data_IF_718929895700
#
_entry.id   IF_718929895700
#
_cell.length_a   1.000
_cell.length_b   1.000
_cell.length_c   1.000
_cell.angle_alpha   90.00
_cell.angle_beta   90.00
_cell.angle_gamma   90.00
#
_symmetry.space_group_name_H-M   'P 1'
#
loop_
_entity.id
_entity.type
_entity.pdbx_description
1 polymer ?
#
# COMPACT_ATOMS: atom_id res chain seq x y z
N UNK A 1 10.23 12.79 16.84
CA UNK A 1 9.98 12.24 15.33
C UNK A 1 8.78 12.08 15.98
N UNK A 2 7.79 12.16 14.71
CA UNK A 2 6.27 11.39 15.44
C UNK A 2 6.13 9.78 15.09
N UNK A 3 5.88 8.94 15.52
CA UNK A 3 5.94 7.48 15.61
C UNK A 3 5.24 7.23 14.67
N UNK A 4 4.38 7.45 13.78
CA UNK A 4 3.66 7.18 12.45
C UNK A 4 4.42 7.51 11.27
N UNK A 5 5.54 8.14 11.16
CA UNK A 5 5.97 8.70 10.02
C UNK A 5 7.20 7.17 9.48
N UNK A 6 7.35 7.44 8.06
CA UNK A 6 7.88 5.92 7.27
C UNK A 6 8.89 6.99 7.11
N UNK A 7 10.17 6.51 7.47
CA UNK A 7 11.31 7.58 6.19
C UNK A 7 12.17 6.44 5.25
N UNK A 8 12.37 6.42 4.27
CA UNK A 8 12.83 5.58 2.95
C UNK A 8 13.96 6.70 2.67
N UNK A 9 15.55 5.80 2.50
CA UNK A 9 16.45 6.61 2.79
C UNK A 9 17.81 5.77 2.11
N UNK A 10 17.98 6.05 0.26
CA UNK A 10 18.91 5.41 -0.21
C UNK A 10 18.74 3.81 -0.31
N UNK A 11 17.65 3.19 -0.43
CA UNK A 11 16.99 2.17 -0.61
C UNK A 11 17.97 1.11 -1.98
N UNK A 12 18.89 0.38 -1.78
CA UNK A 12 19.29 -0.39 -3.11
C UNK A 12 18.98 -1.88 -2.95
N UNK A 13 18.51 -2.68 -3.91
CA UNK A 13 18.26 -3.94 -3.55
C UNK A 13 17.98 -4.95 -5.38
N UNK A 14 18.76 -5.85 -5.20
CA UNK A 14 18.74 -6.86 -6.02
C UNK A 14 18.18 -7.93 -5.89
N UNK A 15 17.64 -8.40 -7.17
CA UNK A 15 17.30 -10.18 -6.97
C UNK A 15 18.03 -10.46 -8.12
N UNK A 16 18.93 -11.22 -7.95
CA UNK A 16 19.86 -11.82 -9.18
C UNK A 16 20.59 -10.93 -9.83
N UNK A 17 20.14 -10.58 -11.26
CA UNK A 17 20.95 -9.88 -11.82
C UNK A 17 19.61 -8.32 -12.23
N UNK A 18 18.41 -8.91 -11.33
CA UNK A 18 17.69 -7.38 -11.68
C UNK A 18 17.74 -6.38 -10.57
N UNK A 19 18.13 -4.99 -10.76
CA UNK A 19 18.53 -3.86 -9.80
C UNK A 19 16.55 -3.90 -9.70
N UNK A 20 16.30 -4.22 -8.47
CA UNK A 20 14.60 -3.98 -8.30
C UNK A 20 14.67 -2.42 -7.46
N UNK A 21 15.30 -2.11 -6.77
CA UNK A 21 15.54 -0.90 -5.80
C UNK A 21 16.57 -0.17 -6.32
N UNK A 22 16.87 1.33 -6.94
CA UNK A 22 18.40 1.88 -6.84
C UNK A 22 18.59 3.73 -6.45
N UNK A 23 18.68 3.43 -4.99
CA UNK A 23 18.84 4.95 -4.34
C UNK A 23 17.13 5.19 -4.23
N UNK A 24 16.38 4.54 -3.83
CA UNK A 24 15.29 4.70 -3.54
C UNK A 24 15.18 5.84 -2.50
N UNK A 25 14.33 6.97 -2.13
CA UNK A 25 14.40 7.62 -1.34
C UNK A 25 13.12 8.60 -1.13
N UNK A 26 12.10 8.54 0.00
CA UNK A 26 10.88 9.70 0.65
C UNK A 26 10.22 9.01 1.46
N UNK A 27 9.38 10.15 1.89
CA UNK A 27 8.42 10.20 3.28
C UNK A 27 7.56 10.02 3.17
N UNK A 28 6.75 9.60 4.27
CA UNK A 28 5.49 9.77 4.31
C UNK A 28 5.31 9.90 5.63
N UNK A 29 4.49 11.06 5.85
CA UNK A 29 4.15 11.77 7.17
C UNK A 29 2.80 11.68 7.43
N UNK A 30 2.38 11.56 8.73
CA UNK A 30 1.29 11.84 9.53
C UNK A 30 0.33 12.72 8.87
N UNK A 31 -0.79 11.92 9.58
CA UNK A 31 -2.18 12.82 8.80
C UNK A 31 -2.43 13.18 6.89
N UNK A 32 -1.55 12.67 6.63
CA UNK A 32 -1.43 12.45 5.17
C UNK A 32 -1.77 10.81 4.47
N UNK A 33 -2.50 10.83 3.50
CA UNK A 33 -2.36 10.03 2.38
C UNK A 33 -1.04 9.75 1.20
N UNK A 34 -0.50 9.28 1.14
CA UNK A 34 0.84 9.35 0.28
C UNK A 34 0.79 8.12 -0.56
N UNK A 35 0.25 8.46 -1.71
CA UNK A 35 0.25 7.88 -3.07
C UNK A 35 1.07 7.38 -3.70
N UNK A 36 1.42 5.89 -3.79
CA UNK A 36 3.10 5.75 -4.39
C UNK A 36 2.84 4.47 -5.79
N UNK A 37 3.08 5.44 -6.98
CA UNK A 37 2.59 4.86 -8.26
C UNK A 37 3.57 5.21 -9.07
N UNK A 38 3.48 3.80 -10.18
CA UNK A 38 4.43 3.62 -10.62
C UNK A 38 4.19 2.75 -11.41
N UNK A 39 4.81 2.15 -12.63
CA UNK A 39 4.35 0.91 -13.55
C UNK A 39 4.07 -0.41 -12.91
N UNK A 40 4.07 -1.56 -13.27
CA UNK A 40 4.21 -2.59 -13.36
C UNK A 40 5.81 -3.11 -13.32
N UNK A 41 6.36 -3.81 -12.47
CA UNK A 41 8.30 -3.94 -11.78
C UNK A 41 8.63 -2.32 -11.88
N UNK A 42 8.17 -1.69 -11.52
CA UNK A 42 8.98 -0.23 -10.67
C UNK A 42 9.36 -0.89 -9.19
N UNK A 43 8.89 -1.12 -8.81
CA UNK A 43 9.53 -2.05 -6.99
C UNK A 43 8.58 -1.39 -6.04
N UNK A 44 7.53 -1.17 -6.32
CA UNK A 44 6.62 -0.55 -5.45
C UNK A 44 5.69 -1.59 -4.09
N UNK A 45 5.62 -3.00 -4.42
CA UNK A 45 5.67 -4.19 -3.53
C UNK A 45 6.80 -4.46 -2.78
N UNK A 46 8.18 -4.30 -3.67
CA UNK A 46 9.53 -4.59 -3.12
C UNK A 46 9.93 -3.72 -1.67
N UNK A 47 9.32 -2.45 -2.20
CA UNK A 47 9.85 -1.01 -1.64
C UNK A 47 8.86 -1.15 -0.05
N UNK A 48 7.48 -2.12 -0.12
CA UNK A 48 6.52 -2.10 1.05
C UNK A 48 7.27 -3.54 1.83
N UNK A 49 7.68 -4.25 1.07
CA UNK A 49 7.88 -5.62 1.49
C UNK A 49 9.59 -5.09 2.61
N UNK A 50 10.13 -4.21 2.13
CA UNK A 50 11.63 -3.97 2.57
C UNK A 50 11.47 -2.91 3.69
N UNK A 51 10.34 -2.02 3.69
CA UNK A 51 9.59 -1.10 4.99
C UNK A 51 9.32 -2.06 6.09
N UNK A 52 8.64 -3.25 5.97
CA UNK A 52 8.11 -4.37 6.65
C UNK A 52 8.88 -5.08 7.32
N UNK A 53 10.24 -5.26 6.51
CA UNK A 53 11.79 -5.92 7.12
C UNK A 53 11.03 -7.51 6.44
N UNK A 54 10.64 -7.78 5.42
CA UNK A 54 10.43 -8.86 4.78
C UNK A 54 11.44 -9.30 3.96
N UNK A 55 11.69 -8.29 3.73
CA UNK A 55 13.05 -8.28 2.64
C UNK A 55 14.03 -7.28 2.92
N UNK A 56 15.44 -8.16 2.56
CA UNK A 56 16.56 -7.36 2.93
C UNK A 56 17.14 -6.22 1.82
N UNK A 57 17.70 -5.63 2.36
CA UNK A 57 18.75 -4.79 1.18
C UNK A 57 20.30 -4.56 1.34
N UNK A 58 20.74 -4.35 -0.04
CA UNK A 58 22.53 -3.93 -0.14
C UNK A 58 22.86 -2.80 0.43
N UNK A 59 21.97 -1.94 0.32
CA UNK A 59 22.44 -0.54 1.06
C UNK A 59 20.92 0.57 1.17
N UNK A 60 20.89 1.43 2.09
CA UNK A 60 20.03 2.62 2.26
C UNK A 60 19.31 1.85 4.09
N UNK A 61 18.31 2.59 4.29
CA UNK A 61 17.45 2.37 5.05
C UNK A 61 16.12 2.48 5.36
N UNK A 62 15.20 1.92 5.89
CA UNK A 62 13.75 2.23 5.70
C UNK A 62 13.34 1.97 7.77
N UNK A 63 12.32 3.25 7.86
CA UNK A 63 12.78 3.31 9.20
C UNK A 63 11.18 3.46 9.33
N UNK A 64 10.22 3.21 10.44
CA UNK A 64 9.07 3.66 11.26
C UNK A 64 8.99 4.31 12.11
N UNK A 65 9.02 5.65 12.68
CA UNK A 65 8.75 6.49 13.84
C UNK A 65 10.75 5.97 14.09
N UNK A 66 11.47 6.48 13.20
CA UNK A 66 12.67 6.23 13.35
C UNK A 66 13.46 5.22 13.78
N UNK A 67 12.63 3.69 13.22
CA UNK A 67 13.05 2.58 13.82
C UNK A 67 12.77 1.66 13.26
N UNK A 68 13.85 0.59 12.26
CA UNK A 68 13.75 -0.39 11.40
C UNK A 68 12.60 -1.81 12.21
N UNK A 69 11.42 -1.74 10.84
CA UNK A 69 10.17 -3.18 11.44
C UNK A 69 10.66 -3.79 12.58
N UNK A 70 11.74 -4.59 12.17
CA UNK A 70 12.02 -5.55 13.39
C UNK A 70 12.54 -5.06 14.46
N UNK A 71 12.87 -3.75 14.85
CA UNK A 71 13.00 -3.69 15.87
C UNK A 71 11.37 -3.03 16.93
N UNK A 72 10.63 -2.91 16.69
CA UNK A 72 9.65 -2.67 17.06
C UNK A 72 8.94 -3.59 17.80
N UNK A 73 8.17 -2.79 18.95
CA UNK A 73 7.89 -3.32 19.99
C UNK A 73 6.06 -3.46 20.17
N UNK A 74 5.48 -4.60 19.79
CA UNK A 74 4.50 -4.69 19.48
C UNK A 74 3.92 -4.56 18.33
N UNK A 75 4.52 -4.57 16.66
CA UNK A 75 4.62 -3.64 15.46
C UNK A 75 2.83 -3.65 14.97
N UNK A 76 1.67 -4.93 15.15
CA UNK A 76 0.60 -4.55 14.99
C UNK A 76 -0.05 -3.42 15.81
N UNK A 77 0.69 -2.58 16.58
CA UNK A 77 -0.15 -1.62 17.50
C UNK A 77 0.61 -0.34 16.71
N UNK A 78 1.65 -0.79 15.44
CA UNK A 78 2.24 0.68 15.49
C UNK A 78 1.74 0.68 13.99
N UNK A 79 1.75 -0.38 12.91
CA UNK A 79 2.14 -0.65 11.41
C UNK A 79 0.97 -1.50 11.08
N UNK A 80 -0.22 -1.38 10.69
CA UNK A 80 -0.83 -2.53 9.74
C UNK A 80 -0.76 -2.45 8.38
N UNK A 81 -0.57 -3.75 7.92
CA UNK A 81 -0.40 -4.13 6.64
C UNK A 81 -1.09 -4.78 5.59
N UNK A 82 -1.40 -4.48 4.34
CA UNK A 82 -2.49 -5.21 3.24
C UNK A 82 -1.37 -4.89 1.94
N UNK A 83 -0.44 -6.52 1.86
CA UNK A 83 0.60 -6.65 0.94
C UNK A 83 -0.21 -7.66 -0.04
N UNK A 84 -0.98 -8.68 0.16
CA UNK A 84 -2.12 -10.07 -0.81
C UNK A 84 -2.86 -9.99 -0.31
N UNK A 85 -4.19 -9.75 -0.45
CA UNK A 85 -5.43 -9.99 -0.30
C UNK A 85 -5.38 -11.51 -0.47
N UNK A 86 -4.98 -12.06 -0.96
CA UNK A 86 -5.04 -13.53 -1.29
C UNK A 86 -4.18 -14.61 -0.42
N UNK A 87 -3.34 -14.04 0.48
CA UNK A 87 -2.68 -14.48 1.59
C UNK A 87 -3.67 -14.61 2.84
N UNK A 88 -4.72 -15.84 2.28
CA UNK A 88 -5.63 -16.05 3.71
C UNK A 88 -6.17 -17.93 3.24
N UNK A 89 -6.19 -18.30 4.06
CA UNK A 89 -6.42 -19.87 4.42
C UNK A 89 -8.05 -20.30 4.20
N UNK A 90 -8.02 -20.58 2.75
CA UNK A 90 -9.41 -20.75 2.58
C UNK A 90 -10.55 -21.43 2.98
N UNK A 91 -9.81 -22.51 4.15
CA UNK A 91 -10.46 -23.46 4.53
C UNK A 91 -11.00 -22.57 5.81
N UNK A 92 -10.83 -21.74 6.34
CA UNK A 92 -10.88 -20.74 7.53
C UNK A 92 -11.98 -19.43 7.08
N UNK A 93 -12.91 -19.30 8.62
CA UNK A 93 -13.26 -18.35 8.63
C UNK A 93 -12.79 -16.99 8.83
N UNK A 94 -13.21 -16.14 8.03
CA UNK A 94 -12.84 -14.78 8.24
C UNK A 94 -12.61 -14.07 9.79
N UNK A 95 -13.55 -14.60 10.27
CA UNK A 95 -13.52 -14.48 11.89
C UNK A 95 -12.35 -15.33 12.65
N UNK A 96 -12.99 -16.30 12.19
CA UNK A 96 -11.78 -17.40 13.02
C UNK A 96 -10.23 -16.95 12.25
N UNK A 97 -9.97 -16.26 11.22
CA UNK A 97 -8.69 -15.57 10.65
C UNK A 97 -7.89 -14.66 11.51
N UNK A 98 -9.13 -13.52 11.58
CA UNK A 98 -9.25 -12.43 12.47
C UNK A 98 -8.70 -12.75 14.03
N UNK A 99 -9.58 -13.65 14.29
CA UNK A 99 -9.09 -14.09 15.48
C UNK A 99 -7.80 -14.53 15.94
N UNK A 100 -7.32 -15.40 15.12
CA UNK A 100 -6.19 -16.37 15.20
C UNK A 100 -4.76 -15.43 15.24
N UNK A 101 -5.04 -14.08 14.07
CA UNK A 101 -4.05 -13.17 13.99
C UNK A 101 -3.92 -12.21 15.49
N UNK A 102 -5.16 -11.82 15.80
CA UNK A 102 -5.50 -11.00 17.46
C UNK A 102 -4.89 -12.21 18.36
N UNK A 103 -5.30 -12.87 18.44
CA UNK A 103 -4.44 -13.99 19.87
C UNK A 103 -3.04 -14.57 19.46
N UNK A 104 -2.12 -14.30 18.05
CA UNK A 104 -0.79 -14.22 18.09
C UNK A 104 -0.02 -13.41 18.19
N UNK A 105 -0.81 -12.23 18.00
CA UNK A 105 -0.22 -10.60 18.58
C UNK A 105 -1.23 -10.28 20.02
N UNK A 106 -1.42 -11.25 21.12
CA UNK A 106 -2.02 -10.60 22.36
C UNK A 106 -2.41 -9.54 22.27
N UNK A 107 -3.51 -8.88 21.20
CA UNK A 107 -4.48 -8.17 20.94
C UNK A 107 -5.56 -8.47 21.27
N UNK A 108 -6.75 -8.22 21.96
CA UNK A 108 -7.89 -8.33 22.48
C UNK A 108 -8.94 -8.95 21.24
N UNK A 109 -9.76 -9.91 21.68
CA UNK A 109 -10.49 -10.64 20.70
C UNK A 109 -11.56 -10.06 20.34
N UNK A 110 -12.13 -8.34 21.03
CA UNK A 110 -12.94 -7.48 21.07
C UNK A 110 -12.66 -6.80 19.60
N UNK A 111 -11.67 -6.72 19.50
CA UNK A 111 -10.83 -5.52 18.25
C UNK A 111 -11.49 -6.29 16.95
N UNK A 112 -11.99 -7.94 17.19
CA UNK A 112 -12.55 -8.61 16.01
C UNK A 112 -13.90 -8.48 15.36
N UNK A 113 -14.86 -8.07 16.36
CA UNK A 113 -15.73 -7.50 16.41
C UNK A 113 -15.96 -5.86 15.62
N UNK A 114 -15.00 -5.62 16.20
CA UNK A 114 -15.03 -3.94 15.67
C UNK A 114 -14.27 -3.73 14.50
N UNK A 115 -13.12 -4.35 14.02
CA UNK A 115 -12.88 -4.24 12.20
C UNK A 115 -13.81 -4.87 11.57
N UNK A 116 -14.48 -5.85 11.80
CA UNK A 116 -15.22 -6.52 11.12
C UNK A 116 -16.76 -5.44 10.98
N UNK A 117 -17.16 -4.78 11.49
CA UNK A 117 -17.78 -3.62 11.44
C UNK A 117 -17.45 -2.48 10.77
N UNK A 118 -16.02 -2.24 10.81
CA UNK A 118 -15.19 -1.01 9.96
C UNK A 118 -15.32 -1.17 9.05
N UNK A 119 -14.90 -2.85 8.57
CA UNK A 119 -14.95 -3.07 6.95
C UNK A 119 -16.06 -2.88 6.31
N UNK A 120 -17.54 -3.67 7.26
CA UNK A 120 -18.67 -4.01 6.13
C UNK A 120 -19.20 -5.61 6.22
N UNK A 121 -17.65 -6.31 6.70
CA UNK A 121 -18.28 -7.67 6.46
C UNK A 121 -18.94 -7.86 7.02
N UNK A 122 -19.81 -7.70 8.18
CA UNK A 122 -20.95 -8.29 8.50
C UNK A 122 -21.11 -9.65 9.28
N UNK A 123 -22.46 -10.57 8.23
CA UNK A 123 -22.44 -12.00 8.71
C UNK A 123 -21.45 -12.34 7.76
N UNK A 124 -21.10 -11.79 7.06
CA UNK A 124 -20.56 -12.98 5.96
C UNK A 124 -18.67 -13.36 6.63
N UNK A 125 -18.07 -12.70 7.58
CA UNK A 125 -17.13 -13.25 7.90
C UNK A 125 -17.14 -14.15 8.78
N UNK A 126 -18.44 -15.15 9.12
CA UNK A 126 -18.35 -16.39 9.25
C UNK A 126 -18.24 -17.52 8.52
N UNK A 127 -18.16 -16.72 6.66
CA UNK A 127 -17.98 -17.87 5.82
C UNK A 127 -16.65 -18.06 5.63
N UNK A 128 -16.53 -19.11 4.91
CA UNK A 128 -14.93 -19.51 4.61
C UNK A 128 -14.85 -18.74 3.69
N UNK A 129 -13.28 -18.33 3.84
CA UNK A 129 -12.51 -17.12 2.95
C UNK A 129 -12.07 -17.69 1.56
N UNK A 130 -12.16 -19.53 0.89
CA UNK A 130 -12.48 -19.46 -0.17
C UNK A 130 -13.10 -19.16 -1.07
N UNK A 131 -14.23 -19.19 -0.07
CA UNK A 131 -16.30 -18.32 -1.27
C UNK A 131 -16.25 -17.35 -1.24
N UNK A 132 -14.55 -16.26 -0.19
CA UNK A 132 -14.97 -14.44 -0.76
C UNK A 132 -14.71 -14.09 -2.36
N UNK A 133 -15.62 -12.92 -2.50
CA UNK A 133 -15.37 -11.96 -3.95
C UNK A 133 -13.70 -11.34 -3.12
N UNK A 134 -12.96 -10.94 -4.98
CA UNK A 134 -11.73 -10.42 -4.06
C UNK A 134 -11.87 -8.90 -3.57
N UNK A 135 -13.10 -8.25 -3.88
CA UNK A 135 -13.56 -7.20 -2.96
C UNK A 135 -13.32 -7.78 -0.96
N UNK A 136 -14.62 -8.90 -1.14
CA UNK A 136 -14.77 -9.72 0.25
C UNK A 136 -13.20 -9.78 0.80
N UNK A 137 -12.04 -10.34 -0.10
CA UNK A 137 -10.57 -10.60 0.50
C UNK A 137 -9.86 -9.13 1.11
N UNK A 138 -9.77 -8.17 0.07
CA UNK A 138 -9.87 -6.81 0.96
C UNK A 138 -9.96 -6.38 1.70
N UNK A 139 -11.00 -6.55 1.92
CA UNK A 139 -12.49 -6.36 3.29
C UNK A 139 -11.39 -7.06 4.27
N UNK A 140 -11.21 -7.96 4.28
CA UNK A 140 -10.67 -8.87 5.34
C UNK A 140 -9.13 -8.89 5.30
N UNK A 141 -8.64 -8.67 4.62
CA UNK A 141 -6.79 -7.82 4.48
C UNK A 141 -6.96 -6.69 5.46
N UNK A 142 -8.19 -5.94 5.19
CA UNK A 142 -8.18 -4.66 5.56
C UNK A 142 -8.07 -4.49 7.62
N UNK A 143 -9.43 -5.28 7.77
CA UNK A 143 -9.65 -5.86 9.09
C UNK A 143 -8.64 -6.24 9.82
N UNK A 144 -7.77 -7.28 9.03
CA UNK A 144 -6.57 -7.74 9.70
C UNK A 144 -5.17 -6.94 9.73
N UNK A 145 -5.35 -5.59 8.97
CA UNK A 145 -4.20 -4.81 9.30
C UNK A 145 -4.98 -3.99 10.40
N UNK A 146 -5.98 -3.71 10.58
CA UNK A 146 -6.51 -2.89 11.69
C UNK A 146 -6.41 -3.53 12.97
N UNK A 147 -6.23 -4.74 12.87
CA UNK A 147 -6.40 -5.30 14.34
C UNK A 147 -5.53 -4.69 15.51
N UNK A 148 -4.44 -4.19 15.48
CA UNK A 148 -3.57 -2.98 16.02
C UNK A 148 -3.95 -1.96 16.57
N UNK A 149 -5.14 -1.38 15.40
CA UNK A 149 -4.84 -0.31 15.82
C UNK A 149 -3.75 0.47 15.43
N UNK A 150 -3.29 0.99 14.42
CA UNK A 150 -1.86 0.96 13.88
C UNK A 150 -1.85 2.45 13.64
N UNK A 151 -0.72 3.06 14.34
CA UNK A 151 -0.49 4.80 13.58
C UNK A 151 0.00 4.57 12.02
N UNK A 152 0.43 3.63 11.76
CA UNK A 152 0.78 3.79 10.53
C UNK A 152 0.59 2.20 9.31
N UNK A 153 -0.68 2.97 8.48
CA UNK A 153 -1.18 2.00 7.28
C UNK A 153 -0.23 1.74 5.85
N UNK A 154 0.51 0.38 5.36
CA UNK A 154 0.94 0.39 4.22
C UNK A 154 0.05 -0.56 3.49
N UNK A 155 -0.68 -0.33 2.67
CA UNK A 155 -1.24 -1.34 1.33
C UNK A 155 -0.87 -1.18 0.24
N UNK A 156 -0.63 -2.50 -0.46
CA UNK A 156 -0.28 -2.36 -2.01
C UNK A 156 -1.85 -3.10 -2.56
N UNK A 157 -2.30 -2.40 -3.41
CA UNK A 157 -3.29 -1.74 -4.46
C UNK A 157 -4.26 -2.22 -3.51
N UNK A 158 -5.14 -1.73 -2.51
CA UNK A 158 -6.30 -1.74 -2.22
C UNK A 158 -7.05 -1.88 -2.68
N UNK A 159 -7.74 -0.45 -4.21
CA UNK A 159 -8.58 -0.75 -4.92
C UNK A 159 -9.04 -2.45 -5.73
N UNK A 160 -8.10 -3.02 -5.51
CA UNK A 160 -8.11 -3.80 -6.95
C UNK A 160 -9.87 -4.81 -6.72
N UNK A 161 -9.80 -5.07 -7.45
CA UNK A 161 -10.94 -6.01 -7.53
C UNK A 161 -12.43 -5.45 -6.48
N UNK A 162 -12.33 -3.55 -6.06
CA UNK A 162 -13.54 -3.37 -6.13
C UNK A 162 -14.28 -2.97 -6.96
N UNK A 163 -16.17 -3.03 -6.51
CA UNK A 163 -16.94 -2.31 -7.22
C UNK A 163 -16.87 -0.83 -6.71
N UNK A 164 -17.24 -0.41 -7.44
CA UNK A 164 -17.94 1.60 -7.38
C UNK A 164 -18.00 1.84 -5.66
N UNK A 165 -18.65 0.96 -5.21
CA UNK A 165 -19.06 1.46 -3.85
C UNK A 165 -18.27 1.11 -3.05
N UNK A 166 -17.69 0.03 -3.15
CA UNK A 166 -16.27 -0.13 -2.30
C UNK A 166 -14.86 0.78 -2.67
N UNK A 167 -14.84 1.34 -3.70
CA UNK A 167 -13.68 2.08 -4.26
C UNK A 167 -14.43 3.63 -3.23
N UNK A 168 -15.51 3.93 -3.40
CA UNK A 168 -16.23 4.87 -2.70
C UNK A 168 -16.01 4.76 -1.30
N UNK A 169 -16.00 4.37 -0.54
CA UNK A 169 -15.89 3.47 0.77
C UNK A 169 -14.33 3.31 1.17
N UNK A 170 -13.41 2.96 0.29
CA UNK A 170 -12.17 3.02 0.78
C UNK A 170 -11.08 4.15 0.89
N UNK A 171 -11.77 5.29 -0.34
CA UNK A 171 -11.36 6.72 -0.47
C UNK A 171 -11.58 7.28 1.16
N UNK A 172 -13.12 7.36 1.40
CA UNK A 172 -13.39 7.22 2.71
C UNK A 172 -13.10 7.12 3.74
N UNK A 173 -12.13 5.80 3.98
CA UNK A 173 -11.84 5.30 4.71
C UNK A 173 -10.29 5.77 5.15
N UNK A 174 -9.77 5.69 4.08
CA UNK A 174 -7.86 6.15 3.63
C UNK A 174 -7.82 7.73 4.29
N UNK A 175 -8.85 8.46 3.86
CA UNK A 175 -9.19 10.06 4.18
C UNK A 175 -9.35 10.01 6.06
N UNK A 176 -10.46 9.27 6.45
CA UNK A 176 -10.83 9.09 7.77
C UNK A 176 -9.73 8.72 8.90
N UNK A 177 -8.87 7.90 8.26
CA UNK A 177 -7.79 7.58 8.93
C UNK A 177 -6.56 8.48 8.95
N UNK A 178 -6.18 9.24 7.61
CA UNK A 178 -5.08 10.11 7.72
C UNK A 178 -5.81 11.40 8.59
N UNK A 179 -6.98 12.27 8.92
CA UNK A 179 -7.68 12.68 9.42
C UNK A 179 -7.27 12.56 11.06
N UNK A 180 -7.72 11.46 11.52
CA UNK A 180 -7.16 10.55 12.45
C UNK A 180 -5.57 11.12 12.92
N UNK A 181 -4.51 11.46 12.00
CA UNK A 181 -2.95 11.83 12.03
C UNK A 181 -2.40 10.52 11.84
N UNK A 182 -2.76 9.67 11.52
CA UNK A 182 -2.42 8.22 10.99
C UNK A 182 -1.46 8.67 9.64
N UNK A 183 0.11 7.95 9.16
CA UNK A 183 0.52 7.99 8.50
C UNK A 183 -0.20 7.12 7.60
N UNK A 184 -0.29 7.15 5.96
CA UNK A 184 -1.07 5.97 4.69
C UNK A 184 -0.25 6.28 3.51
N UNK A 185 0.23 4.91 3.39
CA UNK A 185 1.14 4.92 2.26
C UNK A 185 0.42 3.45 1.35
N UNK A 186 0.16 3.72 0.31
CA UNK A 186 -0.79 3.60 -0.95
C UNK A 186 -0.32 3.23 -1.98
N UNK A 187 -0.10 2.15 -2.74
CA UNK A 187 0.44 1.72 -4.19
C UNK A 187 -0.79 2.05 -4.73
N UNK A 188 -0.46 2.64 -5.96
CA UNK A 188 -2.19 2.19 -7.22
C UNK A 188 -0.87 2.00 -8.18
N UNK A 189 -1.83 1.46 -9.54
CA UNK A 189 -0.90 2.01 -10.68
C UNK A 189 -2.20 2.00 -11.41
N UNK A 190 -3.20 2.78 -11.08
CA UNK A 190 -4.39 3.33 -11.51
C UNK A 190 -4.63 4.80 -11.01
N UNK A 191 -3.97 5.89 -11.87
CA UNK A 191 -3.57 6.97 -11.12
C UNK A 191 -5.28 7.67 -11.20
N UNK A 192 -6.16 7.26 -11.62
CA UNK A 192 -7.54 7.64 -11.71
C UNK A 192 -8.23 7.53 -9.93
N UNK A 193 -7.28 6.71 -9.24
CA UNK A 193 -8.45 6.20 -8.00
C UNK A 193 -7.32 7.13 -7.00
N UNK A 194 -6.45 8.15 -7.39
CA UNK A 194 -5.61 8.58 -6.30
C UNK A 194 -5.95 10.00 -6.29
N UNK A 195 -6.72 10.94 -7.35
CA UNK A 195 -6.60 12.37 -6.98
C UNK A 195 -7.29 12.70 -5.94
N UNK A 196 -8.44 11.94 -5.35
CA UNK A 196 -9.76 11.85 -4.70
C UNK A 196 -9.21 11.65 -3.31
N UNK A 197 -8.09 10.97 -3.08
CA UNK A 197 -7.68 10.77 -1.58
C UNK A 197 -6.16 11.00 -1.68
N UNK A 198 -5.35 10.97 -2.51
CA UNK A 198 -3.82 11.45 -2.25
C UNK A 198 -3.38 12.64 -1.70
N UNK A 199 -2.91 13.28 -0.78
CA UNK A 199 -2.61 14.60 -0.42
C UNK A 199 -1.19 14.41 -1.03
N UNK A 200 -0.37 13.13 -1.53
CA UNK A 200 0.80 13.44 -1.96
C UNK A 200 1.05 12.38 -2.11
N UNK A 201 2.14 12.38 -3.39
CA UNK A 201 2.08 10.96 -4.65
C UNK A 201 3.86 11.15 -4.41
N UNK A 202 4.37 9.76 -4.63
CA UNK A 202 5.57 9.76 -5.42
C UNK A 202 5.30 8.45 -6.08
N UNK A 203 6.11 9.13 -7.41
CA UNK A 203 5.92 8.58 -8.44
C UNK A 203 7.34 7.50 -8.46
N UNK A 204 7.37 6.49 -8.70
CA UNK A 204 8.39 5.48 -9.22
C UNK A 204 8.35 5.49 -10.36
N UNK A 205 10.12 5.32 -10.81
CA UNK A 205 10.56 3.98 -12.29
C UNK A 205 11.48 3.40 -11.94
N UNK A 206 11.77 2.13 -12.43
CA UNK A 206 13.18 1.43 -12.35
C UNK A 206 13.77 1.31 -10.90
N UNK A 207 12.40 1.27 -10.02
CA UNK A 207 13.25 1.89 -8.48
C UNK A 207 13.82 2.94 -8.30
N UNK A 208 13.26 3.60 -8.89
CA UNK A 208 13.92 5.53 -8.19
C UNK A 208 12.77 5.87 -8.19
N UNK A 209 13.12 7.12 -7.17
CA UNK A 209 12.13 8.54 -7.33
C UNK A 209 12.15 8.96 -8.62
N UNK A 210 11.04 9.50 -9.21
CA UNK A 210 10.55 9.93 -10.75
C UNK A 210 10.15 11.73 -10.17
N UNK A 211 9.23 11.52 -9.09
CA UNK A 211 8.68 12.56 -8.52
C UNK A 211 8.12 12.44 -7.39
N UNK A 212 8.54 13.77 -6.17
CA UNK A 212 7.70 13.30 -4.90
C UNK A 212 7.42 15.05 -4.61
N UNK A 213 5.90 14.96 -4.67
CA UNK A 213 5.12 16.42 -3.86
C UNK A 213 4.28 16.43 -3.94
N UNK A 214 2.85 17.42 -3.46
CA UNK A 214 1.62 17.58 -3.43
C UNK A 214 1.29 16.60 -4.86
N UNK A 215 -0.03 16.18 -4.61
CA UNK A 215 -0.72 16.13 -5.65
C UNK A 215 -1.10 17.69 -6.86
N UNK A 216 -0.95 18.59 -5.87
CA UNK A 216 -1.52 19.97 -6.64
C UNK A 216 -0.14 20.52 -7.32
N UNK A 217 0.96 20.15 -6.70
CA UNK A 217 2.56 20.82 -7.36
C UNK A 217 2.48 19.89 -8.31
N UNK A 218 2.54 18.65 -8.34
CA UNK A 218 2.58 17.71 -9.28
C UNK A 218 1.55 18.06 -10.86
N UNK A 219 0.55 18.21 -10.21
CA UNK A 219 -0.56 18.88 -11.53
C UNK A 219 -0.41 20.10 -12.19
N UNK A 220 0.41 20.98 -11.49
CA UNK A 220 0.51 22.60 -12.04
C UNK A 220 1.46 22.68 -13.43
N UNK A 221 0.42 22.84 -14.53
CA UNK A 221 0.82 22.91 -15.63
C UNK A 221 0.57 21.73 -16.48
N UNK A 222 -0.21 20.96 -16.33
CA UNK A 222 -0.75 19.67 -16.71
C UNK A 222 -1.77 19.45 -16.34
N UNK A 223 -2.69 18.80 -17.59
CA UNK A 223 -4.45 18.16 -17.13
C UNK A 223 -4.72 17.89 -16.60
N UNK A 224 -3.89 16.43 -16.39
CA UNK A 224 -4.12 15.23 -15.08
C UNK A 224 -2.44 14.91 -14.54
N UNK A 225 -2.91 14.28 -13.73
CA UNK A 225 -2.11 13.17 -13.23
C UNK A 225 -1.72 12.25 -14.37
N UNK A 226 -2.17 11.61 -14.73
CA UNK A 226 -2.18 10.70 -16.25
C UNK A 226 -1.06 11.11 -17.13
N UNK A 227 -1.10 12.79 -17.27
CA UNK A 227 -0.46 13.28 -18.15
C UNK A 227 1.64 13.42 -17.40
N UNK A 228 1.04 14.17 -16.32
CA UNK A 228 2.61 13.88 -15.61
C UNK A 228 3.24 12.15 -15.51
N UNK A 229 2.58 11.56 -15.27
CA UNK A 229 2.79 9.90 -14.70
C UNK A 229 3.11 9.27 -16.18
N UNK A 230 2.43 9.56 -17.22
CA UNK A 230 3.05 8.92 -18.85
C UNK A 230 4.47 10.24 -19.07
N UNK A 231 4.97 11.25 -18.94
CA UNK A 231 5.92 12.11 -19.34
C UNK A 231 6.79 11.42 -18.56
N UNK A 232 6.62 11.05 -17.12
CA UNK A 232 8.13 10.69 -16.31
C UNK A 232 8.13 9.05 -16.59
N UNK A 233 7.12 8.46 -17.00
CA UNK A 233 7.36 6.97 -17.25
C UNK A 233 8.06 6.25 -18.75
N UNK A 234 7.63 7.49 -19.56
CA UNK A 234 7.70 6.95 -21.08
C UNK A 234 8.75 6.24 -21.20
N UNK A 235 9.81 6.97 -20.38
CA UNK A 235 11.41 5.79 -20.62
C UNK A 235 11.94 4.77 -19.91
N UNK A 236 10.66 4.57 -18.79
CA UNK A 236 10.96 3.45 -17.92
C UNK A 236 10.14 2.14 -17.77
N UNK A 237 9.22 2.14 -18.69
CA UNK A 237 8.55 1.18 -19.01
C UNK A 237 9.02 0.25 -19.31
N UNK A 238 9.35 -1.33 -18.50
CA UNK A 238 9.92 -2.78 -19.22
C UNK A 238 9.30 -3.45 -20.24
N UNK A 239 8.13 -3.10 -20.50
CA UNK A 239 7.36 -3.73 -21.50
C UNK A 239 6.91 -2.87 -22.67
N UNK A 240 7.55 -2.42 -23.80
CA UNK A 240 6.65 -1.87 -24.89
C UNK A 240 6.05 -2.85 -25.35
N UNK A 241 4.79 -3.00 -25.75
CA UNK A 241 4.14 -3.39 -26.57
C UNK A 241 4.35 -3.55 -28.02
N UNK A 242 4.41 -4.23 -28.34
CA UNK A 242 5.09 -4.12 -30.07
C UNK A 242 3.74 -4.00 -31.13
N UNK A 243 2.86 -2.70 -30.94
CA UNK A 243 2.11 -2.26 -31.85
C UNK A 243 2.70 -1.61 -33.17
N UNK A 244 3.41 -0.80 -33.06
CA UNK A 244 4.20 0.58 -33.58
C UNK A 244 5.61 -0.64 -35.08
N UNK A 245 5.19 -1.52 -35.10
CA UNK A 245 5.99 -2.31 -36.85
C UNK A 245 5.26 -2.44 -37.49
N UNK A 246 4.00 -2.25 -38.38
CA UNK A 246 3.02 -2.79 -39.46
C UNK A 246 2.31 -1.72 -40.20
N UNK A 247 3.10 -0.73 -40.39
CA UNK A 247 2.18 0.40 -41.27
C UNK A 247 3.11 1.62 -41.99
N UNK A 248 4.36 0.71 -42.83
CA UNK A 248 4.73 1.17 -43.99
C UNK A 248 5.31 0.20 -44.67
N UNK A 249 5.07 -0.27 -44.93
CA UNK A 249 5.95 -1.28 -46.47
C UNK A 249 4.27 -1.24 -47.77
#
# INVERSE_FOLDING_TARGET
MNEATIEVSGLRKRFGQTLALDGLSFTVTPGTVTGFVGPNGAGKSTTMRVILGLDSVEAGTALIGGRPYARLTHPMRQVGSLLDADALQPSRSGRNHLRWIARSQRLPVSRVDEVTALVGLGKAVRRKAGGYSLGMRQRLGIAAAMLGDPSTLIMDEPFNGMDPEGIIWMRGFLRGLAAEGRAVLVSSHLLSELPDVADHVVVIGRGRVLADGTLRELTAGESSLEDVYLRLTTGAVEYRSGIDQEQHR
#
